data_IF_647832938062
#
_entry.id   IF_647832938062
#
_cell.length_a   1.000
_cell.length_b   1.000
_cell.length_c   1.000
_cell.angle_alpha   90.00
_cell.angle_beta   90.00
_cell.angle_gamma   90.00
#
_symmetry.space_group_name_H-M   'P 1'
#
loop_
_entity.id
_entity.type
_entity.pdbx_description
1 polymer ?
#
# COMPACT_ATOMS: atom_id res chain seq x y z
N UNK A 1 37.94 -11.49 -20.75
CA UNK A 1 36.99 -9.99 -20.77
C UNK A 1 35.58 -11.17 -20.39
N UNK A 2 35.04 -11.77 -19.12
CA UNK A 2 34.27 -12.17 -19.10
C UNK A 2 33.20 -11.58 -18.30
N UNK A 3 31.73 -11.07 -18.83
CA UNK A 3 30.82 -10.09 -18.34
C UNK A 3 29.99 -10.50 -17.86
N UNK A 4 30.38 -10.57 -16.17
CA UNK A 4 29.12 -9.63 -15.20
C UNK A 4 28.03 -10.11 -14.98
N UNK A 5 27.49 -11.31 -15.84
CA UNK A 5 26.20 -11.12 -15.93
C UNK A 5 25.43 -12.63 -14.70
N UNK A 6 25.88 -11.90 -13.65
CA UNK A 6 24.76 -12.84 -12.32
C UNK A 6 23.65 -12.89 -12.53
N UNK A 7 22.65 -14.13 -12.78
CA UNK A 7 21.33 -13.86 -13.21
C UNK A 7 21.08 -13.53 -11.95
N UNK A 8 19.81 -12.38 -12.34
CA UNK A 8 19.48 -12.13 -11.14
C UNK A 8 18.30 -12.49 -10.90
N UNK A 9 18.76 -13.18 -9.35
CA UNK A 9 17.95 -14.42 -8.51
C UNK A 9 16.70 -13.30 -7.91
N UNK A 10 16.65 -12.29 -8.36
CA UNK A 10 15.69 -11.44 -7.55
C UNK A 10 14.36 -11.57 -7.89
N UNK A 11 13.12 -12.10 -7.60
CA UNK A 11 11.71 -12.21 -8.33
C UNK A 11 11.36 -11.36 -8.78
N UNK A 12 11.06 -11.34 -10.17
CA UNK A 12 10.29 -10.14 -11.37
C UNK A 12 9.63 -9.40 -10.55
N UNK A 13 9.13 -8.42 -10.57
CA UNK A 13 7.84 -7.57 -10.31
C UNK A 13 7.01 -8.00 -11.26
N UNK A 14 5.91 -8.61 -10.10
CA UNK A 14 4.60 -8.52 -10.95
C UNK A 14 3.86 -7.16 -10.46
N UNK A 15 3.24 -6.96 -12.26
CA UNK A 15 1.71 -5.82 -12.41
C UNK A 15 0.75 -6.41 -11.48
N UNK A 16 0.56 -7.13 -11.98
CA UNK A 16 -0.55 -7.94 -10.86
C UNK A 16 -0.70 -7.43 -9.33
N UNK A 17 0.28 -7.62 -8.69
CA UNK A 17 1.01 -7.29 -7.36
C UNK A 17 0.52 -6.14 -7.14
N UNK A 18 0.82 -4.68 -8.15
CA UNK A 18 0.51 -3.32 -8.29
C UNK A 18 -0.63 -2.63 -8.48
N UNK A 19 -1.29 -3.88 -9.09
CA UNK A 19 -2.87 -3.44 -9.53
C UNK A 19 -3.72 -3.97 -8.07
N UNK A 20 -2.83 -4.94 -7.48
CA UNK A 20 -3.62 -5.67 -6.25
C UNK A 20 -3.61 -4.56 -5.19
N UNK A 21 -2.59 -3.57 -4.63
CA UNK A 21 -2.12 -2.79 -4.19
C UNK A 21 -2.98 -1.27 -4.08
N UNK A 22 -3.21 -1.24 -5.77
CA UNK A 22 -3.50 -0.07 -5.94
C UNK A 22 -4.94 -0.37 -5.42
N UNK A 23 -6.08 -1.27 -5.65
CA UNK A 23 -7.32 -1.77 -5.45
C UNK A 23 -7.65 -1.57 -4.16
N UNK A 24 -7.03 -2.38 -3.54
CA UNK A 24 -6.64 -2.57 -2.33
C UNK A 24 -6.74 -1.55 -1.37
N UNK A 25 -5.87 -0.21 -1.91
CA UNK A 25 -5.87 0.71 -1.09
C UNK A 25 -6.76 1.91 -1.61
N UNK A 26 -7.24 1.57 -2.80
CA UNK A 26 -8.57 2.42 -3.06
C UNK A 26 -10.30 2.21 -2.33
N UNK A 27 -9.84 0.55 -2.19
CA UNK A 27 -10.95 0.18 -1.36
C UNK A 27 -11.24 0.51 -0.08
N UNK A 28 -10.08 0.23 0.76
CA UNK A 28 -10.16 0.38 1.84
C UNK A 28 -9.99 2.07 2.50
N UNK A 29 -9.43 2.93 2.00
CA UNK A 29 -9.82 4.44 1.87
C UNK A 29 -10.95 4.89 1.79
N UNK A 30 -11.60 4.51 0.46
CA UNK A 30 -13.01 4.83 0.64
C UNK A 30 -13.91 4.12 1.19
N UNK A 31 -13.39 3.01 1.94
CA UNK A 31 -14.37 2.29 2.83
C UNK A 31 -14.68 3.10 3.91
N UNK A 32 -13.48 3.33 4.69
CA UNK A 32 -13.10 3.70 5.92
C UNK A 32 -13.48 5.29 5.72
N UNK A 33 -13.39 6.00 4.84
CA UNK A 33 -14.10 7.53 4.68
C UNK A 33 -15.63 7.14 4.60
N UNK A 34 -16.15 5.85 4.02
CA UNK A 34 -17.56 6.29 3.71
C UNK A 34 -17.78 5.87 5.27
N UNK A 35 -17.50 5.02 6.03
CA UNK A 35 -17.56 4.39 7.65
C UNK A 35 -17.58 6.17 8.12
N UNK A 36 -16.46 6.88 8.36
CA UNK A 36 -16.69 7.89 9.09
C UNK A 36 -17.83 9.10 9.10
N UNK A 37 -18.18 9.05 7.61
CA UNK A 37 -19.00 10.11 7.37
C UNK A 37 -20.55 9.49 7.81
N UNK A 38 -20.80 8.06 7.67
CA UNK A 38 -21.77 7.68 7.82
C UNK A 38 -22.39 7.26 9.19
N UNK A 39 -21.07 7.54 10.19
CA UNK A 39 -21.48 6.98 11.52
C UNK A 39 -21.30 8.76 12.14
N UNK A 40 -21.19 9.92 11.38
CA UNK A 40 -21.23 11.38 11.78
C UNK A 40 -19.87 11.47 12.76
N UNK A 41 -18.62 10.73 12.74
CA UNK A 41 -17.47 10.80 13.52
C UNK A 41 -17.05 12.18 14.02
N UNK A 42 -16.49 12.40 14.52
CA UNK A 42 -15.50 13.43 14.51
C UNK A 42 -14.02 13.42 13.48
N UNK A 43 -13.86 14.33 12.94
CA UNK A 43 -12.30 14.48 12.50
C UNK A 43 -11.31 13.93 12.92
N UNK A 44 -10.95 13.96 14.02
CA UNK A 44 -10.18 13.28 14.55
C UNK A 44 -10.40 11.68 14.44
N UNK A 45 -10.94 10.90 14.11
CA UNK A 45 -11.58 9.42 13.11
C UNK A 45 -11.40 9.69 11.56
N UNK A 46 -11.55 10.41 11.03
CA UNK A 46 -11.00 10.75 9.70
C UNK A 46 -9.89 10.60 9.51
N UNK A 47 -8.67 10.99 10.66
CA UNK A 47 -7.57 11.22 10.03
C UNK A 47 -7.02 9.84 10.35
N UNK A 48 -7.47 8.89 11.53
CA UNK A 48 -7.15 7.34 11.66
C UNK A 48 -7.37 7.11 10.75
N UNK A 49 -8.91 7.22 9.98
CA UNK A 49 -9.25 5.90 8.74
C UNK A 49 -8.52 5.84 8.02
N UNK A 50 -7.75 6.96 7.30
CA UNK A 50 -7.24 7.79 6.09
C UNK A 50 -5.48 7.11 6.38
N UNK A 51 -4.90 6.73 7.77
CA UNK A 51 -4.17 5.98 8.09
C UNK A 51 -4.04 4.32 8.04
N UNK A 52 -5.21 4.01 8.96
CA UNK A 52 -5.13 2.77 8.85
C UNK A 52 -5.55 2.05 8.02
N UNK A 53 -6.51 2.35 7.09
CA UNK A 53 -7.14 2.09 6.12
C UNK A 53 -5.83 1.43 5.38
N UNK A 54 -5.31 2.60 4.62
CA UNK A 54 -3.79 2.36 3.58
C UNK A 54 -2.77 1.45 4.20
N UNK A 55 -2.71 1.42 5.50
CA UNK A 55 -1.58 0.89 6.42
C UNK A 55 -2.10 -0.54 5.92
N UNK A 56 -3.14 -1.24 6.32
CA UNK A 56 -3.56 -2.43 6.37
C UNK A 56 -3.54 -2.88 4.47
N UNK A 57 -4.32 -1.63 3.42
CA UNK A 57 -4.05 -2.07 2.11
C UNK A 57 -2.36 -2.78 2.01
N UNK A 58 -1.40 -1.92 2.73
CA UNK A 58 -0.23 -2.10 2.61
C UNK A 58 -0.06 -3.72 2.81
N UNK A 59 0.14 -4.29 4.09
CA UNK A 59 -0.11 -5.35 4.48
C UNK A 59 -0.38 -6.10 4.00
N UNK A 60 -1.76 -6.29 3.42
CA UNK A 60 -2.57 -6.99 2.60
C UNK A 60 -1.86 -7.58 1.64
N UNK A 61 -1.24 -6.21 0.56
CA UNK A 61 -0.30 -6.54 -0.69
C UNK A 61 0.76 -7.21 -0.51
N UNK A 62 1.27 -7.09 0.72
CA UNK A 62 2.71 -7.69 0.74
C UNK A 62 2.34 -9.26 1.03
N UNK A 63 1.30 -9.48 1.82
CA UNK A 63 0.79 -11.00 2.16
C UNK A 63 0.67 -11.84 1.08
N UNK A 64 -0.03 -10.89 -0.22
CA UNK A 64 -0.78 -11.16 -0.80
C UNK A 64 0.51 -11.51 -2.21
N UNK A 65 1.78 -10.34 -2.21
CA UNK A 65 3.10 -11.12 -3.22
C UNK A 65 3.52 -11.84 -2.73
N UNK A 66 4.16 -12.47 -1.55
CA UNK A 66 4.83 -12.88 -0.50
C UNK A 66 6.12 -12.35 -1.12
N UNK A 67 6.71 -11.66 -2.25
CA UNK A 67 7.99 -11.34 -2.51
C UNK A 67 8.33 -9.90 -3.01
N UNK A 68 8.78 -8.94 -2.73
CA UNK A 68 9.12 -7.95 -3.03
C UNK A 68 7.71 -6.89 -2.47
N UNK A 69 6.78 -7.30 -1.62
CA UNK A 69 5.51 -6.74 -1.24
C UNK A 69 5.45 -5.30 -1.15
N UNK A 70 6.76 -4.58 -0.07
CA UNK A 70 6.73 -3.00 -0.05
C UNK A 70 7.12 -2.64 -1.74
N UNK A 71 8.28 -2.93 -2.59
CA UNK A 71 8.08 -2.07 -4.12
C UNK A 71 6.45 -2.49 -4.51
N UNK A 72 5.63 -2.95 -4.49
CA UNK A 72 4.22 -3.54 -5.30
C UNK A 72 3.39 -2.74 -4.53
N UNK A 73 3.68 -2.85 -2.87
CA UNK A 73 2.84 -1.49 -2.24
C UNK A 73 3.17 0.02 -2.21
N UNK A 74 4.08 0.18 -2.51
CA UNK A 74 4.83 1.67 -3.21
C UNK A 74 4.39 2.09 -4.43
N UNK A 75 4.53 1.20 -5.02
CA UNK A 75 3.92 1.82 -6.88
C UNK A 75 2.68 1.57 -6.91
N UNK A 76 1.66 0.70 -6.40
CA UNK A 76 0.64 0.75 -6.04
C UNK A 76 -0.05 2.05 -5.34
N UNK A 77 0.87 2.29 -4.55
CA UNK A 77 0.00 3.47 -3.35
C UNK A 77 0.51 4.98 -4.49
N UNK A 78 1.82 5.07 -4.86
CA UNK A 78 1.93 5.96 -5.91
C UNK A 78 1.19 6.28 -6.99
N UNK A 79 0.49 5.23 -7.78
CA UNK A 79 -0.66 5.20 -8.52
C UNK A 79 -2.08 5.59 -8.18
N UNK A 80 -2.41 5.22 -6.72
CA UNK A 80 -3.33 5.57 -6.03
C UNK A 80 -3.34 6.75 -5.51
N UNK A 81 -2.03 7.50 -5.40
CA UNK A 81 -2.77 9.12 -4.57
C UNK A 81 -3.04 10.12 -5.66
N UNK A 82 -2.51 10.21 -6.88
CA UNK A 82 -3.30 10.68 -7.93
C UNK A 82 -5.20 10.67 -7.93
N UNK A 83 -5.73 9.41 -8.43
CA UNK A 83 -6.81 8.82 -8.05
C UNK A 83 -7.56 9.31 -6.43
N UNK A 84 -6.75 9.28 -5.82
CA UNK A 84 -7.50 9.32 -4.08
C UNK A 84 -7.80 11.28 -3.81
N UNK A 85 -6.86 11.78 -4.32
CA UNK A 85 -7.23 13.15 -4.86
C UNK A 85 -8.04 13.40 -4.98
N UNK A 86 -7.86 12.61 -6.33
CA UNK A 86 -9.85 13.04 -7.42
C UNK A 86 -10.63 12.61 -7.00
N UNK A 87 -11.31 11.21 -6.46
CA UNK A 87 -12.26 10.44 -6.54
C UNK A 87 -12.64 10.54 -4.87
N UNK A 88 -11.58 10.77 -3.91
CA UNK A 88 -11.94 9.94 -2.54
C UNK A 88 -11.99 11.27 -1.70
N UNK A 89 -10.67 12.01 -1.76
CA UNK A 89 -10.76 13.54 -1.24
C UNK A 89 -10.99 14.70 -1.68
N UNK A 90 -11.94 14.45 -2.23
CA UNK A 90 -12.15 16.01 -3.11
C UNK A 90 -11.39 16.93 -3.63
N UNK A 91 -10.10 16.40 -4.19
CA UNK A 91 -9.17 17.63 -4.23
C UNK A 91 -7.92 17.71 -2.61
N UNK A 92 -8.06 17.09 -1.33
CA UNK A 92 -7.25 17.28 -0.74
C UNK A 92 -6.01 16.22 -0.95
N UNK A 93 -5.08 16.84 -1.20
CA UNK A 93 -3.72 16.26 -1.44
C UNK A 93 -3.03 15.53 -0.23
N UNK A 94 -3.03 16.28 0.81
CA UNK A 94 -2.64 15.68 2.02
C UNK A 94 -3.13 14.22 2.74
N UNK A 95 -4.09 14.15 2.50
CA UNK A 95 -4.70 12.93 2.83
C UNK A 95 -4.30 11.52 1.87
N UNK A 96 -4.63 12.14 0.45
CA UNK A 96 -3.90 11.58 -0.55
C UNK A 96 -2.75 10.80 -0.36
N UNK A 97 -1.57 11.47 -0.18
CA UNK A 97 -0.18 11.40 0.36
C UNK A 97 -0.30 10.34 1.40
N UNK A 98 -1.01 10.92 2.23
CA UNK A 98 -0.40 10.00 3.75
C UNK A 98 -1.14 9.10 3.72
N UNK A 99 -2.54 8.69 2.69
CA UNK A 99 -2.71 7.34 2.69
C UNK A 99 -1.54 6.75 1.87
N UNK A 100 -0.99 7.17 0.32
CA UNK A 100 0.33 6.63 0.16
C UNK A 100 0.91 6.07 0.66
N UNK A 101 1.91 7.17 1.49
CA UNK A 101 2.80 6.46 2.33
C UNK A 101 2.38 5.92 3.20
N UNK A 102 1.38 5.42 3.68
CA UNK A 102 0.77 4.55 4.93
C UNK A 102 0.66 2.93 4.33
N UNK A 103 0.16 3.34 3.05
CA UNK A 103 0.38 1.90 2.66
C UNK A 103 1.59 1.57 1.92
N UNK A 104 2.73 2.43 1.75
CA UNK A 104 3.81 1.82 1.36
C UNK A 104 4.97 1.41 2.21
N UNK A 105 4.29 2.01 3.55
CA UNK A 105 4.90 1.64 4.85
C UNK A 105 4.36 0.50 5.61
N UNK A 106 3.32 0.05 5.28
CA UNK A 106 2.57 -1.17 5.45
C UNK A 106 3.19 -2.26 4.99
N UNK A 107 3.56 -1.82 3.53
CA UNK A 107 4.34 -2.98 3.05
C UNK A 107 5.38 -3.36 2.81
N UNK A 108 6.47 -2.52 3.38
CA UNK A 108 7.57 -2.57 3.69
C UNK A 108 7.84 -2.87 4.71
N UNK A 109 7.09 -2.82 5.89
CA UNK A 109 7.21 -3.13 7.31
C UNK A 109 6.90 -5.12 7.08
N UNK A 110 5.45 -5.20 6.77
CA UNK A 110 5.44 -6.73 6.22
C UNK A 110 6.43 -7.60 5.26
N UNK A 111 6.53 -6.49 4.93
CA UNK A 111 7.68 -7.49 3.44
C UNK A 111 8.95 -7.69 4.56
N UNK A 112 9.24 -7.09 5.26
CA UNK A 112 10.72 -6.67 6.53
C UNK A 112 9.86 -8.32 7.33
N UNK A 113 9.25 -8.16 7.78
CA UNK A 113 8.75 -9.36 8.79
C UNK A 113 8.52 -10.66 8.12
N UNK A 114 8.15 -10.75 6.72
CA UNK A 114 8.23 -11.65 6.33
C UNK A 114 9.31 -12.76 6.09
N UNK A 115 10.36 -11.63 5.54
CA UNK A 115 11.40 -12.14 5.39
C UNK A 115 12.58 -12.59 6.56
N UNK A 116 11.85 -11.87 7.36
CA UNK A 116 12.75 -12.76 8.82
C UNK A 116 12.48 -13.87 9.10
N UNK A 117 10.86 -13.96 8.65
CA UNK A 117 10.20 -15.37 9.50
C UNK A 117 10.98 -16.47 8.00
N UNK A 118 10.75 -15.91 6.95
CA UNK A 118 11.03 -17.44 5.64
C UNK A 118 12.78 -17.49 6.02
N UNK A 119 13.55 -16.53 6.71
CA UNK A 119 15.09 -16.81 6.93
C UNK A 119 15.19 -17.78 8.06
N UNK A 120 14.19 -17.93 9.07
CA UNK A 120 14.20 -18.66 10.25
C UNK A 120 14.16 -20.05 10.25
N UNK A 121 13.19 -20.62 9.23
CA UNK A 121 12.80 -21.59 8.85
C UNK A 121 13.73 -22.29 7.77
#
# INVERSE_FOLDING_TARGET
MNDGNTPNTRPPLRWLGVLFALAANMFLVTLANMLVVNLQLSGYFEILATLVGPFLAGIATALYVGQRGGIHAFLGALISVPLMAAYVFNGVWQFAVFAGAFCALGGALTERYLRRHNSRN
#
